data_IF_268491668975
#
_entry.id   IF_268491668975
#
_cell.length_a   1.000
_cell.length_b   1.000
_cell.length_c   1.000
_cell.angle_alpha   90.00
_cell.angle_beta   90.00
_cell.angle_gamma   90.00
#
_symmetry.space_group_name_H-M   'P 1'
#
loop_
_entity.id
_entity.type
_entity.pdbx_description
1 polymer ?
#
# COMPACT_ATOMS: atom_id res chain seq x y z
N UNK A 1 7.53 22.20 9.66
CA UNK A 1 6.46 21.19 9.14
C UNK A 1 6.45 20.41 10.79
N UNK A 2 5.12 20.38 10.68
CA UNK A 2 4.23 20.03 12.07
C UNK A 2 4.22 18.07 12.07
N UNK A 3 5.01 17.37 13.28
CA UNK A 3 4.79 16.30 13.18
C UNK A 3 3.35 15.67 12.35
N UNK A 4 2.33 16.86 13.45
CA UNK A 4 0.71 16.50 12.85
C UNK A 4 0.92 16.14 11.08
N UNK A 5 1.59 16.69 10.36
CA UNK A 5 1.35 16.78 8.66
C UNK A 5 1.87 15.96 8.31
N UNK A 6 2.85 15.05 8.89
CA UNK A 6 3.66 13.56 8.27
C UNK A 6 2.59 12.35 8.59
N UNK A 7 1.94 12.72 9.97
CA UNK A 7 0.60 11.61 10.27
C UNK A 7 -0.54 11.60 9.89
N UNK A 8 -0.97 12.97 9.16
CA UNK A 8 -2.41 13.10 8.90
C UNK A 8 -2.36 11.92 7.69
N UNK A 9 -3.75 11.24 7.73
CA UNK A 9 -3.82 10.27 6.77
C UNK A 9 -4.85 11.61 5.50
N UNK A 10 -4.63 11.35 4.33
CA UNK A 10 -4.80 11.47 3.28
C UNK A 10 -6.27 11.12 3.40
N UNK A 11 -7.52 11.20 2.60
CA UNK A 11 -8.82 11.53 2.51
C UNK A 11 -9.10 9.41 2.15
N UNK A 12 -8.14 9.33 1.23
CA UNK A 12 -7.61 7.93 0.69
C UNK A 12 -6.62 7.63 0.24
N UNK A 13 -6.11 6.77 1.09
CA UNK A 13 -4.90 5.93 0.80
C UNK A 13 -4.82 4.66 -0.05
N UNK A 14 -3.72 4.41 -1.00
CA UNK A 14 -3.58 3.09 -1.02
C UNK A 14 -2.80 2.28 -0.96
N UNK A 15 -2.87 1.10 -0.66
CA UNK A 15 -1.49 0.12 -0.07
C UNK A 15 -1.10 -1.03 -0.87
N UNK A 16 -0.50 -0.89 -1.03
CA UNK A 16 0.38 -2.47 -1.84
C UNK A 16 1.03 -3.49 -0.89
N UNK A 17 0.57 -4.35 -0.66
CA UNK A 17 0.62 -5.57 0.21
C UNK A 17 1.54 -6.39 -0.67
N UNK A 18 2.75 -7.40 0.31
CA UNK A 18 3.07 -8.00 -0.29
C UNK A 18 3.02 -9.34 0.67
N UNK A 19 2.67 -10.65 0.02
CA UNK A 19 2.93 -11.56 0.67
C UNK A 19 4.71 -11.90 1.02
N UNK A 20 4.53 -13.05 2.25
CA UNK A 20 5.87 -13.30 2.97
C UNK A 20 6.14 -14.34 1.81
N UNK A 21 7.57 -14.27 1.48
CA UNK A 21 8.01 -15.19 0.64
C UNK A 21 7.80 -16.79 0.31
N UNK A 22 7.36 -17.41 1.21
CA UNK A 22 6.71 -18.74 1.38
C UNK A 22 5.98 -18.85 0.70
N UNK A 23 4.52 -17.81 0.37
CA UNK A 23 3.56 -17.77 -0.40
C UNK A 23 3.85 -18.05 -1.69
N UNK A 24 4.88 -17.03 -2.11
CA UNK A 24 4.87 -16.86 -3.52
C UNK A 24 5.87 -18.38 -4.20
N UNK A 25 6.37 -19.17 -3.48
CA UNK A 25 7.18 -20.47 -3.98
C UNK A 25 6.06 -21.76 -3.82
N UNK A 26 4.46 -21.47 -3.18
CA UNK A 26 3.41 -22.66 -3.38
C UNK A 26 3.19 -22.72 -4.84
N UNK A 27 2.30 -24.05 -4.55
CA UNK A 27 1.35 -25.01 -5.97
C UNK A 27 0.46 -23.34 -6.13
N UNK A 28 -0.29 -23.22 -7.21
CA UNK A 28 -1.06 -21.93 -7.40
C UNK A 28 -2.03 -22.22 -7.37
N UNK A 29 -2.70 -23.14 -6.89
CA UNK A 29 -3.94 -23.19 -6.48
C UNK A 29 -4.23 -23.02 -4.96
N UNK A 30 -2.72 -23.74 -4.30
CA UNK A 30 -2.74 -23.28 -2.37
C UNK A 30 -2.25 -21.63 -2.48
N UNK A 31 -1.49 -21.16 -3.65
CA UNK A 31 -1.41 -19.59 -3.42
C UNK A 31 -2.49 -18.75 -3.63
N UNK A 32 -3.88 -19.29 -4.01
CA UNK A 32 -4.70 -18.40 -4.80
C UNK A 32 -5.62 -18.54 -3.50
N UNK A 33 -5.58 -19.70 -2.67
CA UNK A 33 -6.12 -20.13 -1.51
C UNK A 33 -5.59 -18.98 -0.07
N UNK A 34 -4.21 -18.78 -0.47
CA UNK A 34 -4.22 -17.88 0.41
C UNK A 34 -3.83 -16.61 0.49
N UNK A 35 -3.81 -16.26 -0.71
CA UNK A 35 -3.96 -14.83 -1.33
C UNK A 35 -5.83 -14.40 -0.43
N UNK A 36 -6.08 -15.08 -0.92
CA UNK A 36 -7.89 -14.91 -0.48
C UNK A 36 -8.16 -15.00 1.04
N UNK A 37 -7.38 -15.19 1.68
CA UNK A 37 -7.37 -15.36 3.47
C UNK A 37 -6.54 -14.09 3.48
N UNK A 38 -5.16 -13.85 3.03
CA UNK A 38 -4.78 -12.81 3.13
C UNK A 38 -5.78 -11.42 2.91
N UNK A 39 -6.73 -11.57 1.66
CA UNK A 39 -7.24 -10.05 1.71
C UNK A 39 -8.29 -10.05 2.77
N UNK A 40 -9.21 -11.16 2.95
CA UNK A 40 -10.10 -11.50 4.10
C UNK A 40 -9.27 -10.60 5.40
N UNK A 41 -8.11 -10.87 5.63
CA UNK A 41 -7.79 -10.81 7.20
C UNK A 41 -7.17 -9.88 6.90
N UNK A 42 -6.49 -8.87 5.83
CA UNK A 42 -6.48 -7.58 6.16
C UNK A 42 -7.42 -6.54 6.20
N UNK A 43 -8.57 -7.18 5.35
CA UNK A 43 -10.07 -6.38 5.30
C UNK A 43 -10.31 -5.99 6.80
N UNK A 44 -10.29 -7.37 7.34
CA UNK A 44 -10.74 -7.58 8.55
C UNK A 44 -10.09 -6.73 9.76
N UNK A 45 -8.48 -6.35 9.47
CA UNK A 45 -7.86 -5.96 10.63
C UNK A 45 -7.77 -4.30 10.54
N UNK A 46 -8.33 -4.10 8.82
CA UNK A 46 -7.99 -2.75 8.62
C UNK A 46 -9.71 -2.17 9.43
N UNK A 47 -10.75 -2.61 9.06
CA UNK A 47 -12.12 -2.04 9.58
C UNK A 47 -12.45 -2.04 11.17
N UNK A 48 -11.19 -3.23 11.76
CA UNK A 48 -11.35 -3.39 13.17
C UNK A 48 -10.35 -1.90 13.49
N UNK A 49 -9.39 -1.80 12.90
CA UNK A 49 -8.41 -0.27 13.06
C UNK A 49 -9.08 0.65 13.18
N UNK A 50 -10.29 0.99 12.61
CA UNK A 50 -11.02 2.06 12.56
C UNK A 50 -11.21 2.82 10.52
N UNK A 51 -11.02 1.66 9.99
CA UNK A 51 -10.86 2.39 8.60
C UNK A 51 -12.01 1.11 7.59
N UNK A 52 -12.68 1.99 6.75
CA UNK A 52 -13.13 0.84 5.41
C UNK A 52 -12.18 0.94 4.57
N UNK A 53 -12.26 -0.55 3.86
CA UNK A 53 -11.59 -0.90 3.12
C UNK A 53 -11.66 -1.75 2.12
N UNK A 54 -11.52 -1.57 0.93
CA UNK A 54 -11.15 -2.44 -0.35
C UNK A 54 -10.53 -2.65 -0.58
N UNK A 55 -10.43 -4.18 -0.72
CA UNK A 55 -9.54 -4.74 -0.54
C UNK A 55 -9.14 -5.76 -1.83
N UNK A 56 -8.02 -6.01 -2.89
CA UNK A 56 -8.22 -7.05 -3.79
C UNK A 56 -6.98 -7.43 -3.96
N UNK A 57 -7.33 -8.59 -4.48
CA UNK A 57 -6.09 -9.59 -4.94
C UNK A 57 -5.36 -8.63 -6.46
N UNK A 58 -4.22 -8.40 -6.80
CA UNK A 58 -3.64 -8.69 -8.02
C UNK A 58 -2.49 -9.02 -8.25
N UNK A 59 -2.65 -9.95 -9.48
CA UNK A 59 -1.32 -11.27 -9.52
C UNK A 59 -1.49 -11.63 -7.97
N UNK A 60 0.22 -11.19 -7.69
CA UNK A 60 0.72 -11.96 -6.73
C UNK A 60 0.77 -10.49 -5.36
N UNK A 61 0.11 -9.72 -5.41
CA UNK A 61 -0.07 -8.88 -4.55
C UNK A 61 -1.36 -8.73 -3.92
N UNK A 62 -1.70 -7.51 -2.67
CA UNK A 62 -2.95 -7.34 -2.09
C UNK A 62 -2.96 -6.00 -2.49
N UNK A 63 -3.65 -5.38 -2.79
CA UNK A 63 -4.15 -3.68 -3.16
C UNK A 63 -5.46 -3.50 -2.35
N UNK A 64 -5.01 -2.30 -1.36
CA UNK A 64 -6.23 -1.87 -0.53
C UNK A 64 -6.39 -0.76 -0.87
N UNK A 65 -7.39 0.08 -1.06
CA UNK A 65 -7.98 1.24 -0.98
C UNK A 65 -8.68 1.45 0.20
N UNK A 66 -7.68 2.11 1.24
CA UNK A 66 -8.11 2.59 2.89
C UNK A 66 -8.90 4.26 3.07
N UNK A 67 -9.61 4.22 3.86
CA UNK A 67 -10.64 5.34 4.05
C UNK A 67 -10.86 5.31 5.17
N UNK A 68 -10.74 6.45 6.34
CA UNK A 68 -10.91 6.69 7.98
C UNK A 68 -12.57 6.93 8.00
N UNK A 69 -12.65 5.72 8.67
CA UNK A 69 -14.12 5.89 9.26
C UNK A 69 -14.74 7.55 9.83
N UNK A 70 -15.59 7.57 9.79
CA UNK A 70 -16.68 8.82 9.81
C UNK A 70 -15.96 8.42 11.86
N UNK A 71 -16.11 9.68 12.38
CA UNK A 71 -15.88 9.69 13.72
C UNK A 71 -14.97 8.83 14.15
N UNK A 72 -14.08 7.77 13.77
CA UNK A 72 -12.80 7.36 13.91
C UNK A 72 -11.49 8.38 14.26
N UNK A 73 -10.65 7.94 14.98
CA UNK A 73 -9.49 8.76 15.42
C UNK A 73 -8.31 7.88 14.84
N UNK A 74 -8.31 7.20 13.34
CA UNK A 74 -7.04 6.60 12.82
C UNK A 74 -6.63 7.34 12.11
N UNK A 75 -5.42 7.22 12.27
CA UNK A 75 -4.28 7.80 11.11
C UNK A 75 -3.21 6.81 10.62
N UNK A 76 -2.41 7.74 9.84
CA UNK A 76 -1.52 6.48 8.90
C UNK A 76 -0.18 5.76 10.27
N UNK A 77 -0.20 6.22 10.95
CA UNK A 77 0.17 5.18 12.45
C UNK A 77 -0.68 3.94 12.72
N UNK A 78 -1.67 4.26 12.95
CA UNK A 78 -2.63 3.20 12.75
C UNK A 78 -2.65 2.20 11.99
N UNK A 79 -2.69 2.65 10.80
CA UNK A 79 -3.03 1.93 9.55
C UNK A 79 -1.46 1.21 9.22
N UNK A 80 -0.46 1.58 9.54
CA UNK A 80 0.99 1.11 9.65
C UNK A 80 0.92 -0.64 10.54
N UNK A 81 0.68 0.17 11.80
CA UNK A 81 0.43 -1.21 13.00
C UNK A 81 -0.36 -1.98 12.79
N UNK A 82 -1.76 -1.55 12.00
CA UNK A 82 -2.31 -2.51 11.95
C UNK A 82 -1.72 -3.78 10.82
N UNK A 83 -1.10 -3.29 9.45
CA UNK A 83 -0.74 -3.91 8.41
C UNK A 83 0.43 -4.51 8.95
N UNK A 84 1.30 -4.38 9.46
CA UNK A 84 2.55 -4.59 10.16
C UNK A 84 2.46 -6.15 10.89
N UNK A 85 0.89 -6.05 11.86
CA UNK A 85 0.26 -7.13 12.55
C UNK A 85 -0.05 -7.96 11.76
N UNK A 86 -0.89 -8.24 10.71
CA UNK A 86 -1.47 -9.27 9.98
C UNK A 86 -0.50 -10.28 9.66
N UNK A 87 -1.20 -11.49 10.22
CA UNK A 87 -0.25 -12.86 9.38
C UNK A 87 -0.21 -13.03 7.89
N UNK A 88 0.91 -12.92 7.39
CA UNK A 88 0.96 -13.39 5.95
C UNK A 88 1.62 -12.22 5.19
N UNK A 89 1.37 -11.08 5.77
CA UNK A 89 1.75 -9.93 5.09
C UNK A 89 3.41 -9.56 5.10
N UNK A 90 4.35 -9.99 3.76
CA UNK A 90 6.06 -9.85 4.09
C UNK A 90 6.47 -8.39 4.06
N UNK A 91 5.62 -7.68 3.25
CA UNK A 91 5.71 -6.20 3.19
C UNK A 91 5.04 -5.34 2.28
N UNK A 92 4.84 -3.96 2.58
CA UNK A 92 3.46 -3.02 2.22
C UNK A 92 4.18 -1.52 2.28
N UNK A 93 3.86 -1.13 0.90
CA UNK A 93 3.89 0.27 0.48
C UNK A 93 2.85 1.24 0.73
N UNK A 94 2.85 2.17 1.06
CA UNK A 94 1.29 3.24 1.01
C UNK A 94 2.22 3.92 -0.14
N UNK A 95 1.15 4.00 -1.55
CA UNK A 95 1.64 4.32 -2.74
C UNK A 95 1.13 6.13 -2.88
N UNK A 96 2.07 6.96 -2.82
CA UNK A 96 2.31 8.50 -3.10
C UNK A 96 1.42 9.20 -4.21
N UNK A 97 1.34 8.28 -5.58
CA UNK A 97 0.65 8.64 -6.17
C UNK A 97 0.43 7.84 -7.33
N UNK A 98 -0.42 7.71 -8.17
CA UNK A 98 -1.13 6.79 -9.39
C UNK A 98 -0.81 7.56 -10.68
N UNK A 99 -0.79 6.73 -11.92
CA UNK A 99 -0.64 7.33 -12.89
C UNK A 99 -0.92 6.46 -13.99
N UNK A 100 -1.22 6.26 -15.77
CA UNK A 100 -1.41 6.08 -16.54
C UNK A 100 -0.07 5.03 -16.64
N UNK A 101 -0.33 3.81 -17.64
CA UNK A 101 0.70 3.47 -17.97
C UNK A 101 1.19 4.15 -19.48
N UNK A 102 1.57 5.26 -19.64
CA UNK A 102 2.02 5.90 -20.46
C UNK A 102 3.07 6.13 -19.99
N UNK A 103 4.39 6.62 -20.86
CA UNK A 103 5.24 6.76 -20.34
C UNK A 103 5.41 8.18 -20.48
N UNK A 104 4.75 9.37 -20.96
CA UNK A 104 5.37 10.58 -20.63
C UNK A 104 4.23 11.11 -19.73
N UNK A 105 3.13 10.18 -19.10
CA UNK A 105 2.93 10.44 -17.85
C UNK A 105 2.58 10.13 -16.77
N UNK A 106 4.16 8.52 -16.75
CA UNK A 106 4.71 8.01 -15.68
C UNK A 106 6.54 9.48 -15.25
N UNK A 107 6.82 9.75 -16.56
CA UNK A 107 7.55 10.61 -16.15
C UNK A 107 7.42 11.99 -15.94
N UNK A 108 6.00 12.89 -16.24
CA UNK A 108 5.60 13.95 -15.37
C UNK A 108 4.76 13.74 -14.12
N UNK A 109 4.45 12.72 -13.67
CA UNK A 109 3.91 12.37 -12.52
C UNK A 109 5.41 12.09 -11.59
N UNK A 110 6.30 11.27 -11.77
CA UNK A 110 7.61 11.35 -11.45
C UNK A 110 8.27 11.92 -11.03
N UNK A 111 8.64 13.10 -12.21
CA UNK A 111 9.08 14.20 -11.91
C UNK A 111 8.08 15.74 -10.70
N UNK A 112 7.16 15.63 -10.82
CA UNK A 112 5.78 16.47 -10.12
C UNK A 112 6.53 15.65 -8.49
N UNK A 113 5.95 14.65 -8.26
CA UNK A 113 6.26 13.68 -6.96
C UNK A 113 8.04 14.07 -6.66
N UNK A 114 9.42 14.02 -7.38
CA UNK A 114 10.19 13.78 -6.52
C UNK A 114 11.09 15.12 -7.18
N UNK A 115 10.81 15.75 -7.95
CA UNK A 115 11.88 17.05 -7.99
C UNK A 115 12.43 17.86 -6.39
N UNK A 116 12.14 18.00 -5.65
CA UNK A 116 12.17 18.66 -4.92
C UNK A 116 12.79 17.66 -3.91
N UNK A 117 12.69 16.30 -3.77
CA UNK A 117 13.27 15.43 -3.18
C UNK A 117 14.74 15.19 -3.37
N UNK A 118 15.17 14.66 -4.63
CA UNK A 118 16.42 14.57 -5.42
C UNK A 118 17.09 16.00 -5.83
N UNK A 119 16.65 16.89 -5.50
CA UNK A 119 17.61 18.20 -6.08
C UNK A 119 18.84 18.27 -5.05
N UNK A 120 19.85 18.49 -6.05
CA UNK A 120 21.43 18.51 -5.03
C UNK A 120 21.76 16.88 -4.45
N UNK A 121 21.24 15.90 -4.74
CA UNK A 121 21.50 15.03 -4.00
C UNK A 121 21.22 13.65 -5.29
N UNK A 122 22.33 12.56 -5.12
CA UNK A 122 22.83 11.42 -6.12
C UNK A 122 21.55 10.57 -5.86
N UNK A 123 20.84 10.01 -6.78
CA UNK A 123 19.20 9.10 -6.80
C UNK A 123 19.29 7.62 -8.02
N UNK A 124 18.86 7.01 -8.02
CA UNK A 124 18.37 6.26 -9.04
C UNK A 124 17.07 5.51 -8.87
N UNK A 125 16.21 5.75 -10.17
CA UNK A 125 15.15 5.50 -10.73
C UNK A 125 15.15 3.80 -10.27
N UNK A 126 14.18 3.03 -10.13
CA UNK A 126 13.95 1.52 -9.60
C UNK A 126 12.29 1.57 -10.56
N UNK A 127 12.52 0.89 -11.76
CA UNK A 127 11.24 0.32 -12.19
C UNK A 127 11.11 -1.04 -11.89
N UNK A 128 9.69 -1.64 -11.25
CA UNK A 128 9.53 -2.62 -11.27
C UNK A 128 8.28 -3.24 -12.03
N UNK A 129 8.38 -3.78 -13.69
CA UNK A 129 7.20 -4.77 -14.30
C UNK A 129 5.84 -5.17 -13.69
N UNK A 130 5.00 -4.69 -13.31
CA UNK A 130 4.23 -5.50 -13.06
C UNK A 130 3.71 -7.19 -14.23
#
# INVERSE_FOLDING_TARGET
MNRTDQTAMPEQLLVTIRPTAEVTIKAPRTRDSFMRKLRLAVKDALQRAGFEARVRVRANRVVAEITRKEGADAGMDEARECLARVFGVGSFSFLEATGTADLDDIVRVGAELFAERVKGRHYAVRCKRA
#
